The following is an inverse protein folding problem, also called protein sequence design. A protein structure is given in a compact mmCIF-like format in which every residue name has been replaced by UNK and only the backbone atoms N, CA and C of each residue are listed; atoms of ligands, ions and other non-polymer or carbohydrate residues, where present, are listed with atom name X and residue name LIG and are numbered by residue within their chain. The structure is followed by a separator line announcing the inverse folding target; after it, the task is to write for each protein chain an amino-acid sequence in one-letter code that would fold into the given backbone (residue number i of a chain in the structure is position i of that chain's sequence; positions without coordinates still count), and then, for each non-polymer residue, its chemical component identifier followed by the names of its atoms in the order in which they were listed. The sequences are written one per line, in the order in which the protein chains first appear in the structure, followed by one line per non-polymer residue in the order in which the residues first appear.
data_IF_856076344793
#
_entry.id   IF_856076344793
#
_cell.length_a   1.000
_cell.length_b   1.000
_cell.length_c   1.000
_cell.angle_alpha   90.00
_cell.angle_beta   90.00
_cell.angle_gamma   90.00
#
_symmetry.space_group_name_H-M   'P 1'
#
loop_
_entity.id
_entity.type
_entity.pdbx_description
1 polymer ?
#
# COMPACT_ATOMS: atom_id res chain seq x y z
N UNK A 1 -46.84 32.32 22.26
CA UNK A 1 -45.81 32.18 21.51
C UNK A 1 -46.51 32.07 20.16
N UNK A 2 -46.32 32.75 19.11
CA UNK A 2 -46.87 32.67 17.76
C UNK A 2 -46.51 31.42 17.37
N UNK A 3 -47.90 30.55 16.54
CA UNK A 3 -47.73 29.38 15.21
C UNK A 3 -46.44 29.78 14.29
N UNK A 4 -45.86 30.56 14.03
CA UNK A 4 -45.05 31.23 13.41
C UNK A 4 -43.62 30.76 14.11
N UNK A 5 -43.56 31.24 15.28
CA UNK A 5 -42.41 30.97 15.93
C UNK A 5 -41.65 29.35 16.45
N UNK A 6 -42.82 28.72 16.09
CA UNK A 6 -42.52 27.00 16.35
C UNK A 6 -42.38 26.17 15.08
N UNK A 7 -42.89 27.00 14.14
CA UNK A 7 -42.42 26.45 12.10
C UNK A 7 -41.30 26.58 12.22
N UNK A 8 -40.75 28.16 12.29
CA UNK A 8 -39.59 28.78 11.98
C UNK A 8 -38.16 27.39 12.68
N UNK A 9 -38.82 27.34 14.19
CA UNK A 9 -37.59 26.87 15.05
C UNK A 9 -37.65 25.26 14.46
N UNK A 10 -38.50 24.54 14.24
CA UNK A 10 -38.82 23.40 13.74
C UNK A 10 -38.21 23.29 12.47
N UNK A 11 -38.37 24.67 11.60
CA UNK A 11 -37.97 23.97 9.95
C UNK A 11 -36.04 24.55 10.17
N UNK A 12 -35.72 25.60 11.15
CA UNK A 12 -34.46 25.58 11.40
C UNK A 12 -33.76 24.87 11.93
N UNK A 13 -34.15 23.67 12.96
CA UNK A 13 -33.90 22.60 13.37
C UNK A 13 -33.86 21.37 12.66
N UNK A 14 -34.45 21.25 11.57
CA UNK A 14 -34.68 19.88 10.44
C UNK A 14 -33.59 20.61 9.41
N UNK A 15 -33.22 21.64 9.02
CA UNK A 15 -32.01 22.21 8.32
C UNK A 15 -31.02 22.05 8.81
N UNK A 16 -31.11 22.73 9.94
CA UNK A 16 -29.29 22.27 10.80
C UNK A 16 -29.08 21.21 10.77
N UNK A 17 -30.39 19.99 11.01
CA UNK A 17 -29.90 18.48 11.45
C UNK A 17 -29.06 17.88 10.01
N UNK A 18 -29.91 18.03 9.13
CA UNK A 18 -29.94 18.17 7.74
C UNK A 18 -28.08 18.39 7.17
N UNK A 19 -28.10 19.64 7.46
CA UNK A 19 -26.47 20.03 6.76
C UNK A 19 -25.69 19.26 7.77
N UNK A 20 -25.98 19.21 8.85
CA UNK A 20 -24.65 18.42 9.48
C UNK A 20 -24.57 16.75 9.58
N UNK A 21 -25.98 16.25 9.05
CA UNK A 21 -25.70 15.13 8.66
C UNK A 21 -24.80 15.08 6.99
N UNK A 22 -25.05 15.88 6.13
CA UNK A 22 -24.51 16.03 5.05
C UNK A 22 -23.35 16.45 4.86
N UNK A 23 -22.76 17.13 5.94
CA UNK A 23 -21.31 17.33 5.85
C UNK A 23 -20.53 16.62 6.31
N UNK A 24 -21.29 15.39 7.65
CA UNK A 24 -20.33 14.23 8.15
C UNK A 24 -20.25 12.99 7.24
N UNK A 25 -21.43 13.40 6.24
CA UNK A 25 -21.21 11.99 5.39
C UNK A 25 -20.37 12.14 3.97
N UNK A 26 -20.29 13.68 3.84
CA UNK A 26 -19.51 14.16 2.52
C UNK A 26 -17.41 13.73 3.54
N UNK A 27 -17.38 14.43 4.86
CA UNK A 27 -16.56 14.41 5.47
C UNK A 27 -15.89 12.78 5.67
N UNK A 28 -16.88 12.11 5.44
CA UNK A 28 -16.58 10.58 5.63
C UNK A 28 -15.77 9.84 3.65
N UNK A 29 -16.85 10.65 2.79
CA UNK A 29 -16.44 10.25 1.49
C UNK A 29 -15.06 10.51 1.20
N UNK A 30 -14.92 12.02 1.63
CA UNK A 30 -13.33 12.66 1.39
C UNK A 30 -12.48 11.97 2.34
N UNK A 31 -12.57 11.16 3.64
CA UNK A 31 -11.78 10.69 4.43
C UNK A 31 -11.70 9.12 3.67
N UNK A 32 -12.60 8.19 3.39
CA UNK A 32 -12.65 7.26 2.45
C UNK A 32 -11.87 7.03 1.21
N UNK A 33 -11.58 7.99 0.43
CA UNK A 33 -10.99 8.50 -0.60
C UNK A 33 -9.54 8.63 -0.12
N UNK A 34 -9.01 9.35 0.64
CA UNK A 34 -7.92 9.42 1.06
C UNK A 34 -7.24 8.33 1.61
N UNK A 35 -7.48 7.93 2.50
CA UNK A 35 -7.24 6.36 3.44
C UNK A 35 -7.06 5.50 1.82
N UNK A 36 -7.78 5.13 1.10
CA UNK A 36 -7.70 4.50 0.27
C UNK A 36 -6.60 4.82 -1.28
N UNK A 37 -6.58 5.88 -1.42
CA UNK A 37 -5.36 6.54 -2.15
C UNK A 37 -4.00 6.12 -1.14
N UNK A 38 -3.46 6.46 0.18
CA UNK A 38 -2.81 6.31 0.97
C UNK A 38 -2.00 4.66 1.05
N UNK A 39 -3.13 4.21 0.91
CA UNK A 39 -3.08 2.27 1.11
C UNK A 39 -2.05 1.96 -0.34
N UNK A 40 -2.81 2.58 -1.16
CA UNK A 40 -2.62 2.27 -2.81
C UNK A 40 -0.68 2.75 -2.75
N UNK A 41 -0.88 3.87 -2.07
CA UNK A 41 0.19 4.30 -2.87
C UNK A 41 1.99 3.71 -1.69
N UNK A 42 1.40 3.48 -0.55
CA UNK A 42 2.24 2.45 0.24
C UNK A 42 2.40 1.36 -0.63
N UNK A 43 1.51 0.54 -0.66
CA UNK A 43 1.24 -0.78 -1.78
C UNK A 43 2.45 -0.53 -2.90
N UNK A 44 1.92 1.01 -3.43
CA UNK A 44 2.81 0.52 -4.82
C UNK A 44 4.47 0.81 -4.56
N UNK A 45 4.74 1.91 -3.69
CA UNK A 45 6.05 2.08 -3.16
C UNK A 45 6.38 0.81 -3.23
N UNK A 46 5.97 0.22 -1.20
CA UNK A 46 6.61 -1.46 -1.19
C UNK A 46 7.36 -2.34 -2.51
N UNK A 47 6.35 -2.49 -3.31
CA UNK A 47 6.78 -3.11 -4.56
C UNK A 47 7.32 -2.62 -4.94
N UNK A 48 7.91 -1.33 -5.50
CA UNK A 48 8.75 -0.69 -5.94
C UNK A 48 10.08 -0.48 -5.18
N UNK A 49 10.14 -0.32 -3.77
CA UNK A 49 11.58 -0.49 -3.58
C UNK A 49 11.84 -2.03 -3.32
N UNK A 50 11.06 -2.99 -3.23
CA UNK A 50 11.67 -4.67 -3.01
C UNK A 50 12.62 -5.13 -4.02
N UNK A 51 13.86 -4.89 -3.35
CA UNK A 51 15.13 -5.60 -4.37
C UNK A 51 14.87 -7.30 -4.64
N UNK A 52 14.13 -7.60 -4.26
CA UNK A 52 13.54 -9.00 -4.73
C UNK A 52 13.29 -9.01 -6.55
N UNK A 53 12.48 -8.23 -6.75
CA UNK A 53 12.48 -7.55 -7.85
C UNK A 53 13.24 -7.08 -8.67
N UNK A 54 14.37 -6.65 -8.22
CA UNK A 54 15.59 -6.53 -9.31
C UNK A 54 15.90 -7.29 -10.46
N UNK A 55 15.77 -7.30 -11.61
CA UNK A 55 15.68 -8.34 -12.74
C UNK A 55 17.21 -9.63 -12.77
N UNK A 56 16.38 -10.75 -12.23
CA UNK A 56 17.51 -11.89 -12.16
C UNK A 56 17.52 -12.36 -13.51
N UNK A 57 19.04 -12.75 -13.80
CA UNK A 57 19.04 -13.65 -15.03
C UNK A 57 18.35 -14.71 -15.21
N UNK A 58 17.69 -15.36 -16.10
CA UNK A 58 17.34 -16.50 -16.52
C UNK A 58 17.99 -17.74 -16.38
N UNK A 59 18.17 -18.30 -15.11
CA UNK A 59 19.34 -19.27 -15.12
C UNK A 59 18.43 -20.45 -14.11
N UNK A 60 18.75 -21.65 -14.70
CA UNK A 60 18.24 -23.02 -13.84
C UNK A 60 19.17 -22.75 -12.59
N UNK A 61 18.41 -22.91 -11.63
CA UNK A 61 19.41 -23.56 -10.39
C UNK A 61 19.26 -24.30 -9.71
N UNK A 62 20.40 -25.71 -10.31
CA UNK A 62 20.34 -26.80 -10.13
C UNK A 62 20.19 -26.93 -8.11
N UNK A 63 19.15 -27.91 -7.70
CA UNK A 63 18.69 -27.93 -6.41
C UNK A 63 18.39 -26.94 -5.63
N UNK A 64 17.87 -25.78 -5.73
CA UNK A 64 17.33 -24.63 -5.34
C UNK A 64 17.51 -24.69 -4.15
N UNK A 65 15.95 -25.76 -3.21
CA UNK A 65 15.46 -26.21 -1.95
C UNK A 65 16.70 -25.96 -0.57
N UNK A 66 18.02 -26.81 -1.36
CA UNK A 66 19.11 -27.53 -0.72
C UNK A 66 20.26 -26.78 -0.88
N UNK A 67 20.57 -25.90 -1.77
CA UNK A 67 21.80 -25.39 -2.07
C UNK A 67 21.46 -23.34 -2.45
N UNK A 68 20.87 -23.04 -2.51
CA UNK A 68 19.91 -21.85 -3.43
C UNK A 68 19.36 -20.88 -1.92
N UNK A 69 20.13 -20.11 -0.87
CA UNK A 69 19.35 -19.46 0.22
C UNK A 69 18.13 -18.53 -0.25
N UNK A 70 18.71 -18.07 -2.13
CA UNK A 70 17.84 -16.68 -2.14
C UNK A 70 16.35 -17.28 -2.69
N UNK A 71 16.18 -18.78 -2.80
CA UNK A 71 15.34 -19.57 -3.07
C UNK A 71 14.50 -19.60 -2.12
N UNK A 72 14.58 -19.60 -0.58
CA UNK A 72 13.71 -19.04 0.69
C UNK A 72 13.54 -18.11 0.81
N UNK A 73 14.65 -16.97 0.43
CA UNK A 73 14.09 -15.43 0.88
C UNK A 73 13.15 -15.09 0.07
N UNK A 74 13.27 -15.66 -1.56
CA UNK A 74 12.25 -15.52 -2.62
C UNK A 74 10.89 -15.60 -1.79
N UNK A 75 10.48 -17.35 -1.61
CA UNK A 75 8.89 -17.40 -1.22
C UNK A 75 9.15 -16.16 0.07
N UNK A 76 9.25 -15.92 0.81
CA UNK A 76 9.53 -14.97 2.02
C UNK A 76 9.43 -13.49 1.82
N UNK A 77 10.42 -13.26 0.71
CA UNK A 77 9.41 -11.78 0.39
C UNK A 77 8.21 -12.04 -0.70
N UNK A 78 7.80 -13.11 -1.24
CA UNK A 78 6.58 -12.92 -1.80
C UNK A 78 5.41 -13.10 -1.02
N UNK A 79 5.49 -14.03 -0.25
CA UNK A 79 4.45 -14.36 0.80
C UNK A 79 4.24 -13.32 1.22
N UNK A 80 5.53 -11.99 2.04
CA UNK A 80 4.98 -11.30 2.67
C UNK A 80 4.33 -10.13 1.79
N UNK A 81 4.71 -9.64 0.58
CA UNK A 81 4.00 -8.73 -0.15
C UNK A 81 2.58 -9.40 -0.57
N UNK A 82 2.64 -10.55 -0.47
CA UNK A 82 0.90 -11.23 -1.05
C UNK A 82 -0.13 -10.65 0.61
N UNK A 83 0.90 -10.61 1.96
CA UNK A 83 0.24 -10.03 3.12
C UNK A 83 0.24 -8.96 2.82
N UNK A 84 0.88 -7.73 2.21
CA UNK A 84 0.73 -6.15 2.04
C UNK A 84 0.03 -6.25 0.80
N UNK A 85 -0.23 -6.87 -0.35
CA UNK A 85 -1.90 -6.65 -0.97
C UNK A 85 -2.82 -6.88 -0.74
N UNK A 86 -2.97 -8.14 0.57
CA UNK A 86 -4.38 -8.15 1.59
C UNK A 86 -4.58 -6.85 2.31
N UNK A 87 -3.68 -6.53 3.06
CA UNK A 87 -4.05 -5.55 3.94
C UNK A 87 -4.05 -4.33 3.17
N UNK A 88 -4.03 -4.14 2.09
CA UNK A 88 -4.38 -2.29 1.02
C UNK A 88 -5.66 -2.93 0.89
N UNK A 89 -6.07 -4.33 -0.02
CA UNK A 89 -7.09 -4.78 0.04
C UNK A 89 -8.45 -4.25 0.94
N UNK A 90 -8.12 -4.71 1.98
CA UNK A 90 -8.72 -4.07 3.52
C UNK A 90 -9.49 -2.53 3.60
N UNK A 91 -7.99 -2.21 2.92
CA UNK A 91 -8.31 -0.82 3.59
C UNK A 91 -8.94 -0.13 2.20
N UNK A 92 -9.15 -0.85 0.82
CA UNK A 92 -10.50 -0.31 0.22
C UNK A 92 -11.65 -0.18 0.31
N UNK A 93 -12.32 1.20 -0.11
CA UNK A 93 -13.49 1.17 -0.18
C UNK A 93 -14.32 -0.30 -0.66
N UNK A 94 -15.75 -0.31 -0.32
CA UNK A 94 -16.76 -1.21 -1.10
C UNK A 94 -16.78 -0.75 -2.54
N UNK A 95 -16.79 -1.94 -3.58
CA UNK A 95 -16.89 -1.66 -5.00
C UNK A 95 -15.85 -0.59 -5.58
N UNK A 96 -14.78 -0.39 -4.70
CA UNK A 96 -13.50 0.07 -5.53
C UNK A 96 -12.75 -0.26 -6.59
N UNK A 97 -12.22 0.27 -7.87
CA UNK A 97 -12.11 -0.06 -9.33
C UNK A 97 -10.49 -0.95 -9.13
N UNK A 98 -10.61 -0.84 -7.94
CA UNK A 98 -8.44 -1.35 -7.38
C UNK A 98 -8.70 -2.87 -7.02
N UNK A 99 -9.85 -3.05 -6.85
CA UNK A 99 -10.21 -4.48 -6.39
C UNK A 99 -10.32 -5.73 -6.87
N UNK A 100 -10.53 -5.39 -8.43
CA UNK A 100 -10.29 -6.22 -9.14
C UNK A 100 -8.22 -6.57 -9.56
N UNK A 101 -7.71 -5.87 -9.14
CA UNK A 101 -6.17 -5.14 -9.86
C UNK A 101 -5.76 -6.28 -8.72
N UNK A 102 -6.42 -5.91 -7.46
CA UNK A 102 -5.31 -6.28 -6.07
C UNK A 102 -5.46 -7.94 -5.92
N UNK A 103 -6.85 -8.18 -6.13
CA UNK A 103 -6.98 -9.55 -6.72
C UNK A 103 -6.19 -10.49 -7.63
N UNK A 104 -5.77 -10.18 -8.83
CA UNK A 104 -5.22 -10.52 -9.94
C UNK A 104 -3.51 -10.30 -9.45
N UNK A 105 -3.74 -9.62 -8.71
CA UNK A 105 -2.01 -9.21 -8.09
C UNK A 105 -1.64 -10.61 -6.88
N UNK A 106 -2.89 -10.87 -6.05
CA UNK A 106 -3.13 -11.91 -5.02
C UNK A 106 -2.72 -13.13 -5.76
N UNK A 107 -3.31 -13.69 -6.92
CA UNK A 107 -3.46 -14.32 -7.65
C UNK A 107 -2.21 -15.08 -8.38
N UNK A 108 -1.03 -13.73 -9.12
CA UNK A 108 0.28 -13.82 -9.45
C UNK A 108 0.69 -14.25 -8.74
N UNK A 109 1.16 -13.47 -6.90
CA UNK A 109 1.92 -14.02 -5.97
C UNK A 109 1.67 -15.73 -5.36
N UNK A 110 -0.21 -15.90 -5.31
CA UNK A 110 -0.61 -17.47 -5.21
C UNK A 110 0.24 -18.47 -6.19
N UNK A 111 -0.01 -17.95 -7.33
CA UNK A 111 0.70 -19.09 -8.83
C UNK A 111 2.09 -18.59 -9.01
N UNK A 112 3.00 -17.93 -8.64
CA UNK A 112 4.21 -18.09 -8.11
C UNK A 112 4.71 -19.06 -7.12
N UNK A 113 4.14 -18.92 -5.76
CA UNK A 113 4.24 -19.65 -4.91
C UNK A 113 3.97 -21.53 -5.12
N UNK A 114 2.66 -21.23 -5.52
CA UNK A 114 2.57 -23.03 -6.00
C UNK A 114 3.07 -23.53 -7.08
N UNK A 115 3.39 -22.70 -8.05
CA UNK A 115 4.63 -23.27 -9.12
C UNK A 115 6.13 -23.50 -8.64
N UNK A 116 6.67 -22.29 -7.52
CA UNK A 116 7.94 -22.60 -7.39
C UNK A 116 8.01 -23.88 -6.31
N UNK A 117 6.78 -24.18 -5.51
CA UNK A 117 6.89 -25.12 -5.06
C UNK A 117 6.59 -26.60 -5.93
N UNK A 118 5.97 -26.25 -7.05
CA UNK A 118 6.22 -27.80 -7.91
C UNK A 118 7.32 -27.93 -8.68
N UNK A 119 8.21 -27.02 -9.45
CA UNK A 119 9.00 -26.96 -10.07
C UNK A 119 10.22 -25.84 -9.56
N UNK A 120 10.86 -26.04 -8.39
CA UNK A 120 11.39 -25.40 -7.68
C UNK A 120 13.11 -24.86 -8.62
N UNK A 121 13.42 -25.67 -9.38
CA UNK A 121 14.50 -25.43 -10.36
C UNK A 121 14.11 -23.77 -11.39
N UNK A 122 12.89 -24.24 -11.44
CA UNK A 122 12.57 -22.84 -12.51
C UNK A 122 12.29 -21.66 -11.70
N UNK A 123 12.18 -21.96 -10.44
CA UNK A 123 12.08 -20.53 -9.42
C UNK A 123 12.34 -19.52 -10.07
N UNK A 124 13.46 -18.86 -11.01
CA UNK A 124 13.63 -17.67 -11.23
C UNK A 124 12.96 -17.35 -12.50
N UNK A 125 12.57 -18.16 -13.23
CA UNK A 125 11.80 -17.86 -14.03
C UNK A 125 10.20 -17.69 -13.48
N UNK A 126 9.73 -18.35 -12.93
CA UNK A 126 8.36 -17.93 -12.00
C UNK A 126 8.72 -16.47 -11.36
N UNK A 127 9.27 -16.31 -10.88
CA UNK A 127 9.85 -14.89 -10.16
C UNK A 127 9.63 -13.49 -11.26
N UNK A 128 10.62 -14.33 -12.73
CA UNK A 128 10.25 -13.44 -13.69
C UNK A 128 8.60 -12.99 -14.19
N UNK A 129 8.26 -13.84 -14.40
CA UNK A 129 7.13 -13.56 -15.17
C UNK A 129 5.77 -13.32 -13.76
N UNK A 130 6.22 -13.44 -12.41
CA UNK A 130 5.41 -12.63 -11.13
C UNK A 130 5.97 -10.89 -11.05
N UNK A 131 6.94 -10.52 -11.83
CA UNK A 131 7.85 -9.53 -12.13
C UNK A 131 7.44 -8.61 -12.75
N UNK A 132 6.74 -9.73 -13.76
CA UNK A 132 6.20 -8.85 -14.96
C UNK A 132 4.76 -8.78 -14.63
N UNK A 133 4.23 -9.40 -14.37
CA UNK A 133 2.55 -9.30 -13.96
C UNK A 133 2.56 -8.55 -13.58
N UNK A 134 2.98 -7.80 -11.82
CA UNK A 134 3.32 -7.25 -11.13
C UNK A 134 3.33 -5.72 -11.33
N UNK A 135 4.29 -5.59 -12.64
CA UNK A 135 4.43 -4.81 -12.83
C UNK A 135 3.17 -3.67 -14.15
N UNK A 136 2.59 -5.01 -14.90
CA UNK A 136 1.54 -4.62 -15.52
C UNK A 136 0.44 -4.62 -14.59
N UNK A 137 0.31 -5.29 -13.58
CA UNK A 137 -0.86 -4.80 -12.95
C UNK A 137 -0.54 -2.94 -11.83
N UNK A 138 0.59 -2.59 -11.56
CA UNK A 138 0.92 -1.27 -11.08
C UNK A 138 0.68 -0.71 -12.55
N UNK A 139 0.96 -0.47 -13.33
CA UNK A 139 0.75 0.30 -14.61
C UNK A 139 -1.07 0.53 -14.84
N UNK A 140 -1.66 -0.42 -14.64
CA UNK A 140 -2.88 -0.63 -14.46
C UNK A 140 -3.74 0.10 -13.52
N UNK A 141 -3.35 0.38 -12.40
CA UNK A 141 -3.72 0.88 -10.95
C UNK A 141 -3.24 2.44 -10.83
N UNK A 142 -2.47 2.64 -11.72
CA UNK A 142 -1.81 4.06 -11.91
C UNK A 142 -2.76 4.58 -13.62
N UNK A 143 -3.06 4.02 -14.43
CA UNK A 143 -3.60 4.47 -15.57
C UNK A 143 -5.46 4.60 -15.13
N UNK A 144 -5.82 3.66 -14.35
CA UNK A 144 -6.98 3.86 -13.71
C UNK A 144 -7.49 4.91 -12.60
N UNK A 145 -6.49 5.80 -11.87
CA UNK A 145 -6.67 6.93 -11.30
C UNK A 145 -5.41 7.76 -11.45
N UNK A 146 -5.41 8.71 -12.49
CA UNK A 146 -4.93 10.43 -12.83
C UNK A 146 -5.13 11.07 -11.39
N UNK A 147 -5.54 10.15 -10.36
CA UNK A 147 -5.58 11.18 -9.24
C UNK A 147 -4.94 10.83 -7.88
N UNK A 148 -4.34 9.61 -8.25
CA UNK A 148 -3.20 9.02 -7.85
C UNK A 148 -1.65 10.27 -8.49
N UNK A 149 -1.54 11.05 -7.42
CA UNK A 149 -0.20 12.19 -7.77
C UNK A 149 0.92 11.60 -8.49
N UNK A 150 1.43 12.49 -9.23
CA UNK A 150 2.76 12.16 -9.64
C UNK A 150 3.35 13.49 -8.60
N UNK A 151 3.35 13.26 -7.19
CA UNK A 151 4.40 13.38 -5.93
C UNK A 151 5.28 12.81 -5.82
N UNK A 152 6.39 12.93 -6.02
CA UNK A 152 7.55 12.43 -5.91
C UNK A 152 7.57 11.87 -4.79
N UNK A 153 8.03 10.62 -3.98
CA UNK A 153 8.37 10.23 -3.23
C UNK A 153 9.22 10.88 -2.27
N UNK A 154 8.99 12.20 -1.35
CA UNK A 154 9.72 13.03 -1.40
C UNK A 154 9.37 14.33 -0.65
N UNK A 155 8.14 14.95 -1.15
CA UNK A 155 8.10 16.35 -0.90
C UNK A 155 7.02 16.05 0.64
N UNK A 156 6.75 15.41 1.35
CA UNK A 156 6.80 15.44 2.86
C UNK A 156 8.16 16.32 3.65
N UNK A 157 7.37 17.64 2.99
CA UNK A 157 8.63 18.43 3.52
C UNK A 157 7.90 17.93 5.36
N UNK A 158 8.81 17.33 5.93
CA UNK A 158 9.21 17.40 7.45
C UNK A 158 10.07 18.74 7.51
N UNK A 159 8.96 19.79 8.21
CA UNK A 159 9.99 21.30 8.74
C UNK A 159 11.44 20.72 9.35
N UNK A 160 12.23 21.87 9.05
CA UNK A 160 13.03 21.83 10.31
C UNK A 160 13.05 22.03 11.83
N UNK A 161 12.34 20.92 12.44
CA UNK A 161 12.34 20.45 13.52
C UNK A 161 13.58 19.94 14.78
N UNK A 162 14.37 19.83 13.92
CA UNK A 162 15.49 18.96 14.40
C UNK A 162 16.93 19.96 14.52
N UNK A 163 16.94 21.58 14.18
CA UNK A 163 17.90 22.15 14.44
C UNK A 163 18.22 22.54 15.73
N UNK A 164 18.98 21.52 17.12
CA UNK A 164 18.62 21.95 18.54
C UNK A 164 18.48 20.91 19.25
N UNK A 165 18.58 19.57 18.52
CA UNK A 165 18.77 18.78 19.51
C UNK A 165 20.30 18.08 19.73
N UNK A 166 20.77 18.65 20.35
CA UNK A 166 22.32 18.67 20.63
C UNK A 166 22.50 17.14 21.53
N UNK A 167 23.25 16.34 20.67
CA UNK A 167 23.27 14.64 21.39
C UNK A 167 23.82 14.83 22.43
N UNK A 168 23.78 14.52 23.66
CA UNK A 168 24.30 14.75 25.14
C UNK A 168 25.30 13.56 24.69
N UNK A 169 25.83 14.56 25.01
CA UNK A 169 27.97 14.02 24.60
C UNK A 169 28.32 13.27 26.45
N UNK A 170 28.84 12.12 25.99
CA UNK A 170 28.90 11.33 27.05
C UNK A 170 30.15 11.52 27.33
N UNK A 171 30.51 12.61 27.79
CA UNK A 171 31.66 13.14 29.08
C UNK A 171 31.89 11.44 29.96
N UNK A 172 32.23 10.35 28.91
CA UNK A 172 33.31 9.61 30.02
C UNK A 172 34.10 10.43 30.84
N UNK A 173 34.16 10.23 31.96
CA UNK A 173 35.49 10.91 33.25
C UNK A 173 36.35 9.39 33.37
N UNK A 174 37.37 9.62 32.67
CA UNK A 174 38.41 8.99 32.84
C UNK A 174 39.09 9.67 33.71
N UNK A 175 40.35 9.14 34.52
CA UNK A 175 41.30 9.24 35.92
C UNK A 175 40.60 8.46 36.71
N UNK A 176 41.29 7.83 37.58
CA UNK A 176 42.48 6.81 37.65
C UNK A 176 42.88 5.73 38.09
#
# INVERSE_FOLDING_TARGET
MSWWDVVTVTVGAFVGAGAAFASNLLVRLIESRRREASALNELITEIHFRRVLRRVAPRLSPNPRALDPVYEQARHSISALRGEIRRARRALRPRSSALPVLNEMTLACNTFLDDSDDAPERYRLHLMQLHARLNASVRRLRSDRRSISDLEPGEAHLGPTVQGLTAPTTALPVDD
#
